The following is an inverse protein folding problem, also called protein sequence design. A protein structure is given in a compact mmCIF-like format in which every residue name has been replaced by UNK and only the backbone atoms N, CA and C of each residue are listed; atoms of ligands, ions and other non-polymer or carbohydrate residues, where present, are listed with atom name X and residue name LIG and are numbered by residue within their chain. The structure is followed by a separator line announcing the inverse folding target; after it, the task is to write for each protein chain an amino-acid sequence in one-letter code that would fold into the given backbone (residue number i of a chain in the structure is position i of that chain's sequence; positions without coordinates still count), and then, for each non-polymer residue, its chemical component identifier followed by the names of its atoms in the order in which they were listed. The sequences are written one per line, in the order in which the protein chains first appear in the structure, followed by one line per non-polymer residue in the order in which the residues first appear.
data_IF_145946169340
#
_entry.id   IF_145946169340
#
_cell.length_a   1.000
_cell.length_b   1.000
_cell.length_c   1.000
_cell.angle_alpha   90.00
_cell.angle_beta   90.00
_cell.angle_gamma   90.00
#
_symmetry.space_group_name_H-M   'P 1'
#
loop_
_entity.id
_entity.type
_entity.pdbx_description
1 polymer ?
#
# COMPACT_ATOMS: atom_id res chain seq x y z
N UNK A 1 -29.94 -19.50 -40.37
CA UNK A 1 -29.53 -19.50 -39.02
C UNK A 1 -28.47 -19.49 -39.04
N UNK A 2 -27.85 -18.51 -38.36
CA UNK A 2 -25.99 -18.98 -38.55
C UNK A 2 -25.69 -18.79 -36.60
N UNK A 3 -24.35 -19.02 -36.38
CA UNK A 3 -24.71 -19.25 -35.03
C UNK A 3 -23.89 -17.78 -34.35
N UNK A 4 -24.03 -17.28 -33.54
CA UNK A 4 -23.18 -15.91 -32.69
C UNK A 4 -21.95 -16.36 -32.80
N UNK A 5 -21.20 -15.25 -32.69
CA UNK A 5 -19.74 -15.12 -32.48
C UNK A 5 -19.35 -14.40 -31.46
N UNK A 6 -19.14 -14.37 -30.25
CA UNK A 6 -18.69 -14.22 -28.70
C UNK A 6 -17.21 -13.75 -29.24
N UNK A 7 -17.56 -12.01 -29.22
CA UNK A 7 -15.80 -11.78 -29.15
C UNK A 7 -14.95 -11.93 -27.79
N UNK A 8 -14.13 -13.09 -27.80
CA UNK A 8 -13.19 -13.13 -26.60
C UNK A 8 -11.83 -12.20 -26.71
N UNK A 9 -12.02 -10.76 -26.17
CA UNK A 9 -10.88 -9.56 -26.45
C UNK A 9 -10.19 -9.92 -25.16
N UNK A 10 -9.12 -10.92 -25.87
CA UNK A 10 -7.86 -11.24 -24.78
C UNK A 10 -7.30 -9.88 -24.37
N UNK A 11 -7.08 -9.89 -23.02
CA UNK A 11 -6.62 -8.77 -22.08
C UNK A 11 -5.07 -8.49 -22.29
N UNK A 12 -4.33 -7.92 -23.08
CA UNK A 12 -3.14 -8.30 -23.43
C UNK A 12 -2.54 -7.57 -22.38
N UNK A 13 -1.28 -8.42 -20.96
CA UNK A 13 -0.90 -8.27 -20.46
C UNK A 13 0.72 -7.01 -20.50
N UNK A 14 0.36 -6.06 -20.66
CA UNK A 14 1.05 -4.92 -20.44
C UNK A 14 1.96 -5.33 -19.95
N UNK A 15 2.98 -5.84 -20.42
CA UNK A 15 4.71 -5.98 -19.51
C UNK A 15 5.55 -4.58 -19.80
N UNK A 16 5.21 -3.68 -18.95
CA UNK A 16 6.32 -2.71 -18.56
C UNK A 16 7.54 -2.68 -18.39
N UNK A 17 8.58 -2.79 -19.70
CA UNK A 17 10.36 -3.25 -19.08
C UNK A 17 10.43 -1.75 -18.71
N UNK A 18 10.88 -1.59 -17.61
CA UNK A 18 11.96 -0.26 -16.93
C UNK A 18 13.15 -1.03 -16.75
N UNK A 19 14.00 -0.43 -17.59
CA UNK A 19 15.54 -0.45 -17.39
C UNK A 19 16.25 0.66 -16.47
N UNK A 20 16.56 0.28 -15.64
CA UNK A 20 17.62 1.06 -14.85
C UNK A 20 18.82 0.57 -15.10
N UNK A 21 19.98 1.31 -14.76
CA UNK A 21 21.52 1.81 -15.53
C UNK A 21 22.37 2.05 -13.84
N UNK A 22 23.33 1.63 -14.31
CA UNK A 22 24.75 2.60 -13.13
C UNK A 22 24.22 1.93 -11.76
N UNK A 23 24.27 2.47 -10.61
CA UNK A 23 24.34 2.01 -9.42
C UNK A 23 22.64 1.96 -9.20
N UNK A 24 21.42 2.70 -9.43
CA UNK A 24 20.29 2.55 -9.72
C UNK A 24 19.67 0.83 -10.32
N UNK A 25 20.55 -0.04 -10.47
CA UNK A 25 20.59 -1.69 -10.83
C UNK A 25 20.65 -2.24 -9.71
N UNK A 26 21.18 -1.95 -8.27
CA UNK A 26 21.12 -2.54 -7.38
C UNK A 26 19.70 -2.12 -6.25
N UNK A 27 19.11 -1.66 -7.11
CA UNK A 27 17.51 -0.84 -6.50
C UNK A 27 16.72 -2.23 -6.68
N UNK A 28 15.93 -2.07 -6.12
CA UNK A 28 14.52 -2.46 -6.36
C UNK A 28 13.79 -2.20 -7.58
N UNK A 29 13.78 -2.40 -8.72
CA UNK A 29 12.83 -2.20 -9.74
C UNK A 29 11.42 -2.48 -9.94
N UNK A 30 10.58 -2.26 -8.42
CA UNK A 30 9.30 -2.63 -8.05
C UNK A 30 9.14 -1.47 -8.03
N UNK A 31 7.61 -1.56 -8.23
CA UNK A 31 6.60 -0.32 -7.23
C UNK A 31 6.89 -0.28 -6.19
N UNK A 32 7.49 0.62 -5.70
CA UNK A 32 7.05 1.19 -4.04
C UNK A 32 6.07 0.87 -3.00
N UNK A 33 5.04 -0.05 -3.73
CA UNK A 33 4.25 -0.02 -2.96
C UNK A 33 4.84 -1.15 -1.52
N UNK A 34 4.11 -1.13 0.07
CA UNK A 34 4.41 -1.76 0.66
C UNK A 34 6.14 -1.52 1.64
N UNK A 35 7.16 -0.85 0.91
CA UNK A 35 7.87 -0.36 1.72
C UNK A 35 7.84 -0.32 3.38
N UNK A 36 8.19 -0.76 4.03
CA UNK A 36 7.90 -0.82 5.39
C UNK A 36 9.50 0.08 6.44
N UNK A 37 8.93 0.88 6.81
CA UNK A 37 9.98 1.77 8.26
C UNK A 37 9.79 1.40 9.50
N UNK A 38 10.53 0.99 10.45
CA UNK A 38 9.95 0.96 11.56
C UNK A 38 10.57 1.38 12.95
N UNK A 39 10.45 2.63 13.72
CA UNK A 39 10.65 3.00 14.98
C UNK A 39 10.41 2.54 16.10
N UNK A 40 11.24 2.35 16.85
CA UNK A 40 11.17 2.00 18.37
C UNK A 40 11.24 3.46 19.39
N UNK A 41 10.36 3.47 20.38
CA UNK A 41 10.57 4.39 21.16
C UNK A 41 10.49 3.46 22.78
N UNK A 42 10.49 4.41 24.00
CA UNK A 42 10.63 3.35 25.16
C UNK A 42 8.82 3.12 25.24
N UNK A 43 8.07 3.67 25.25
CA UNK A 43 6.54 3.68 25.13
C UNK A 43 6.01 2.90 24.03
N UNK A 44 6.23 2.94 22.57
CA UNK A 44 5.42 2.76 21.67
C UNK A 44 6.45 2.37 20.31
N UNK A 45 5.64 1.86 19.37
CA UNK A 45 6.41 1.58 18.14
C UNK A 45 5.56 2.37 16.87
N UNK A 46 6.78 3.04 16.02
CA UNK A 46 6.02 4.06 15.07
C UNK A 46 6.22 2.95 13.88
N UNK A 47 5.35 2.60 12.34
CA UNK A 47 6.08 2.56 11.80
C UNK A 47 5.16 3.08 10.41
N UNK A 48 5.84 2.96 9.38
CA UNK A 48 5.38 3.44 8.00
C UNK A 48 5.52 3.17 7.09
N UNK A 49 4.53 2.54 6.06
CA UNK A 49 4.03 1.75 4.95
C UNK A 49 3.83 2.71 3.59
N UNK A 50 5.27 2.76 2.63
CA UNK A 50 4.80 3.33 1.81
C UNK A 50 3.19 2.56 0.77
N UNK A 51 2.06 3.53 0.62
CA UNK A 51 0.86 2.78 -0.47
C UNK A 51 0.68 3.79 -0.70
N UNK A 52 1.54 4.32 -2.23
CA UNK A 52 1.47 5.48 -3.57
C UNK A 52 0.24 5.06 -4.28
N UNK A 53 -0.85 6.16 -3.94
CA UNK A 53 -1.83 6.07 -5.29
C UNK A 53 -3.46 5.38 -4.47
N UNK A 54 -3.12 5.35 -3.53
CA UNK A 54 -4.46 4.83 -2.65
C UNK A 54 -4.99 5.68 -1.72
N UNK A 55 -4.52 7.21 -2.02
CA UNK A 55 -5.26 8.24 -1.71
C UNK A 55 -6.98 8.49 -1.77
N UNK A 56 -7.43 7.67 -2.52
CA UNK A 56 -9.01 7.57 -2.99
C UNK A 56 -9.57 7.11 -3.11
N UNK A 57 -8.97 5.29 -1.65
CA UNK A 57 -9.42 4.53 -1.02
C UNK A 57 -8.65 4.12 0.07
N UNK A 58 -8.48 5.32 1.01
CA UNK A 58 -7.62 5.39 2.08
C UNK A 58 -8.89 4.59 2.85
N UNK A 59 -9.91 4.75 3.16
CA UNK A 59 -11.28 3.79 3.87
C UNK A 59 -11.43 2.41 3.58
N UNK A 60 -10.43 2.26 2.13
CA UNK A 60 -10.57 0.15 2.13
C UNK A 60 -9.71 -0.08 2.70
N UNK A 61 -8.57 0.88 3.48
CA UNK A 61 -7.45 0.14 4.25
C UNK A 61 -7.81 -0.58 5.20
N UNK A 62 -7.59 -1.93 5.78
CA UNK A 62 -7.81 -2.42 6.76
C UNK A 62 -6.47 -2.81 7.11
N UNK A 63 -6.29 -2.30 8.40
CA UNK A 63 -4.88 -2.82 9.62
C UNK A 63 -5.21 -3.46 10.87
N UNK A 64 -4.91 -4.93 10.80
CA UNK A 64 -5.09 -5.41 12.03
C UNK A 64 -3.65 -5.73 12.41
N UNK A 65 -3.50 -5.68 13.90
CA UNK A 65 -2.14 -5.60 14.83
C UNK A 65 -2.48 -6.89 15.94
N UNK A 66 -2.07 -7.75 15.70
CA UNK A 66 -1.70 -8.44 16.65
C UNK A 66 -1.29 -8.65 18.08
N UNK A 67 -1.35 -8.63 19.02
CA UNK A 67 -0.51 -8.60 20.40
C UNK A 67 0.91 -8.93 20.36
N UNK A 68 1.33 -10.21 19.78
CA UNK A 68 2.71 -10.50 19.66
C UNK A 68 3.26 -10.09 18.58
N UNK A 69 2.82 -8.64 17.91
CA UNK A 69 3.20 -7.83 17.31
C UNK A 69 3.58 -7.73 15.45
N UNK A 70 2.70 -9.11 15.40
CA UNK A 70 2.42 -9.08 13.59
C UNK A 70 1.31 -7.93 13.40
N UNK A 71 1.96 -7.43 12.17
CA UNK A 71 0.78 -6.23 11.51
C UNK A 71 0.35 -7.13 10.44
N UNK A 72 -0.69 -7.05 10.08
CA UNK A 72 -1.35 -7.01 8.48
C UNK A 72 -2.03 -5.60 8.00
N UNK A 73 -1.89 -5.28 6.74
CA UNK A 73 -2.24 -4.31 5.92
C UNK A 73 -3.11 -4.98 4.62
N UNK A 74 -4.45 -4.48 4.26
CA UNK A 74 -4.79 -4.97 3.38
C UNK A 74 -5.71 -3.77 2.73
N UNK A 75 -6.00 -3.76 1.46
CA UNK A 75 -6.34 -3.16 0.67
C UNK A 75 -6.61 -3.02 -0.53
N UNK A 76 -7.47 -1.92 -1.80
CA UNK A 76 -7.27 -2.33 -2.85
C UNK A 76 -6.56 -0.67 -3.60
N UNK A 77 -5.49 -1.13 -4.90
CA UNK A 77 -5.25 -0.08 -4.89
C UNK A 77 -6.02 0.38 -6.33
N UNK A 78 -6.72 1.32 -6.59
CA UNK A 78 -7.82 1.97 -8.01
C UNK A 78 -7.22 1.65 -8.68
N UNK A 79 -7.89 1.50 -9.75
CA UNK A 79 -7.60 1.92 -10.87
C UNK A 79 -7.28 3.34 -11.36
N UNK A 80 -6.23 3.67 -11.99
CA UNK A 80 -6.30 5.24 -12.31
C UNK A 80 -6.78 5.57 -13.85
N UNK A 81 -8.01 5.99 -14.13
CA UNK A 81 -8.73 6.28 -15.37
C UNK A 81 -8.49 8.22 -14.67
N UNK A 82 -7.72 8.63 -15.62
CA UNK A 82 -7.72 10.29 -15.40
C UNK A 82 -9.16 10.58 -16.86
N UNK A 83 -9.96 11.31 -16.23
CA UNK A 83 -11.18 12.27 -17.26
C UNK A 83 -10.69 13.06 -18.18
N UNK A 84 -11.12 12.68 -19.49
CA UNK A 84 -10.87 14.34 -20.13
C UNK A 84 -11.90 15.20 -20.29
N UNK A 85 -11.91 16.62 -19.83
CA UNK A 85 -13.12 17.18 -20.79
C UNK A 85 -13.63 17.16 -21.83
N UNK A 86 -12.78 16.36 -23.07
CA UNK A 86 -12.77 16.57 -24.18
C UNK A 86 -13.55 14.82 -24.28
N UNK A 87 -13.78 14.12 -23.22
CA UNK A 87 -14.64 12.45 -23.36
C UNK A 87 -13.51 11.07 -23.84
N UNK A 88 -12.40 12.15 -24.18
CA UNK A 88 -11.13 10.92 -24.16
C UNK A 88 -11.14 10.39 -23.26
N UNK A 89 -10.63 8.83 -22.58
CA UNK A 89 -10.01 8.33 -22.13
C UNK A 89 -8.64 8.04 -21.71
N UNK A 90 -7.63 9.17 -21.36
CA UNK A 90 -6.35 9.08 -21.51
C UNK A 90 -5.83 7.78 -20.59
N UNK A 91 -5.33 7.20 -21.42
CA UNK A 91 -4.81 5.53 -20.49
C UNK A 91 -2.88 6.42 -20.27
N UNK A 92 -2.97 5.98 -18.82
CA UNK A 92 -1.46 6.15 -18.19
C UNK A 92 -0.53 5.11 -19.44
N UNK A 93 0.38 5.18 -19.92
CA UNK A 93 1.00 4.55 -20.48
C UNK A 93 2.54 3.87 -19.59
N UNK A 94 3.01 5.12 -19.00
CA UNK A 94 4.36 4.41 -18.03
C UNK A 94 3.59 4.40 -16.36
N UNK A 95 3.03 3.28 -15.74
CA UNK A 95 2.62 3.32 -14.40
C UNK A 95 4.39 2.54 -13.48
N UNK A 96 4.74 3.76 -12.59
CA UNK A 96 5.94 2.95 -11.68
C UNK A 96 4.91 2.59 -10.26
N UNK A 97 3.34 2.22 -10.38
CA UNK A 97 2.16 2.15 -9.60
C UNK A 97 2.14 0.89 -9.65
N UNK A 98 2.01 -0.17 -8.52
CA UNK A 98 1.71 -1.42 -8.55
C UNK A 98 0.37 -1.68 -9.36
N UNK A 99 0.12 -2.57 -10.20
CA UNK A 99 -1.33 -3.19 -10.87
C UNK A 99 -2.35 -2.42 -9.63
N UNK A 100 -3.61 -2.15 -10.51
CA UNK A 100 -4.64 -2.09 -9.83
C UNK A 100 -5.14 -3.45 -9.56
N UNK A 101 -6.08 -3.22 -8.18
CA UNK A 101 -6.43 -4.95 -7.14
C UNK A 101 -5.77 -4.50 -5.77
N UNK A 102 -6.02 -5.96 -5.33
CA UNK A 102 -5.90 -5.77 -4.46
C UNK A 102 -4.82 -5.89 -3.62
N UNK A 103 -4.32 -5.59 -2.61
CA UNK A 103 -2.78 -5.72 -1.69
C UNK A 103 -2.93 -6.17 -0.09
N UNK A 104 -1.50 -7.14 0.19
CA UNK A 104 -1.48 -7.24 1.16
C UNK A 104 -0.52 -7.21 1.93
N UNK A 105 -0.15 -6.37 2.81
CA UNK A 105 1.31 -6.42 3.41
C UNK A 105 1.44 -6.64 4.95
N UNK A 106 2.92 -7.89 5.24
CA UNK A 106 2.76 -8.51 6.40
C UNK A 106 4.26 -8.24 7.36
N UNK A 107 4.02 -7.75 8.45
CA UNK A 107 5.54 -7.86 9.28
C UNK A 107 5.36 -7.54 10.53
N UNK A 108 6.60 -7.90 11.01
CA UNK A 108 6.33 -7.94 12.87
C UNK A 108 6.98 -7.18 13.46
N UNK A 109 6.45 -6.32 14.45
CA UNK A 109 7.40 -5.09 15.27
C UNK A 109 8.11 -6.58 16.45
N UNK A 110 8.95 -5.47 16.58
CA UNK A 110 10.20 -5.91 17.40
C UNK A 110 9.15 -6.49 18.91
N UNK A 111 8.33 -6.28 19.19
CA UNK A 111 7.78 -7.15 20.35
C UNK A 111 6.32 -6.65 21.01
N UNK A 112 5.92 -7.60 22.11
CA UNK A 112 3.92 -7.10 21.88
C UNK A 112 3.77 -5.55 22.61
N UNK A 113 2.36 -5.60 21.82
CA UNK A 113 1.53 -4.28 22.10
C UNK A 113 0.67 -4.53 22.50
N UNK A 114 -0.67 -3.06 22.53
CA UNK A 114 -1.65 -3.03 23.30
C UNK A 114 -2.53 -2.87 21.58
N UNK A 115 -3.33 -3.87 21.10
CA UNK A 115 -3.77 -3.79 20.08
C UNK A 115 -5.08 -2.50 19.96
N UNK A 116 -5.49 -2.34 21.03
CA UNK A 116 -6.23 -1.01 21.51
C UNK A 116 -5.73 0.41 21.56
N UNK A 117 -4.86 0.23 21.66
CA UNK A 117 -3.81 1.42 21.94
C UNK A 117 -3.16 2.19 20.26
N UNK A 118 -3.99 1.90 19.39
CA UNK A 118 -2.58 2.54 18.24
C UNK A 118 -3.45 3.92 17.35
N UNK A 119 -2.87 4.22 16.70
CA UNK A 119 -3.48 5.49 16.06
C UNK A 119 -2.82 5.48 14.47
N UNK A 120 -4.10 5.45 13.53
CA UNK A 120 -3.24 4.88 11.97
C UNK A 120 -3.59 6.69 11.46
N UNK A 121 -2.41 6.74 10.73
CA UNK A 121 -2.80 8.06 9.76
C UNK A 121 -2.16 7.82 8.45
N UNK A 122 -3.35 7.80 7.47
CA UNK A 122 -2.41 8.07 5.86
C UNK A 122 -2.33 9.46 5.71
N UNK A 123 -0.99 9.89 5.46
CA UNK A 123 -0.33 10.93 4.91
C UNK A 123 -1.04 11.61 3.41
N UNK A 124 -0.68 12.77 2.83
CA UNK A 124 -0.78 13.31 1.60
C UNK A 124 0.30 12.79 0.92
N UNK A 125 1.19 12.40 1.10
CA UNK A 125 2.29 11.95 0.30
C UNK A 125 2.23 9.93 0.20
N UNK A 126 1.52 9.62 0.46
CA UNK A 126 1.21 8.45 0.36
C UNK A 126 1.62 7.49 1.01
N UNK A 127 1.99 7.90 2.38
CA UNK A 127 2.23 7.01 3.52
C UNK A 127 1.09 6.74 4.64
N UNK A 128 1.05 5.63 4.96
CA UNK A 128 0.26 5.20 5.89
C UNK A 128 1.32 5.29 7.44
N UNK A 129 0.68 5.99 8.27
CA UNK A 129 1.91 6.04 9.58
C UNK A 129 0.84 5.28 10.52
N UNK A 130 1.43 4.34 11.62
CA UNK A 130 0.95 4.29 12.94
C UNK A 130 1.41 4.14 13.89
N UNK A 131 1.59 4.63 15.32
CA UNK A 131 1.82 4.50 16.35
C UNK A 131 1.14 3.84 17.27
N UNK A 132 1.56 2.57 17.72
CA UNK A 132 1.12 1.43 18.57
C UNK A 132 2.33 1.52 19.98
N UNK A 133 1.25 1.52 21.15
CA UNK A 133 1.97 1.21 22.52
C UNK A 133 2.46 0.11 23.04
N UNK A 134 3.61 0.04 23.18
CA UNK A 134 3.48 -1.36 23.79
C UNK A 134 2.65 -1.85 24.53
N UNK A 135 3.30 -3.90 24.90
CA UNK A 135 1.94 -4.14 25.80
C UNK A 135 2.86 -3.72 27.43
N UNK A 136 2.07 -3.08 28.57
CA UNK A 136 2.53 -3.19 30.03
C UNK A 136 3.70 -2.06 29.84
N UNK A 137 3.60 -1.04 29.40
CA UNK A 137 3.73 0.22 29.63
C UNK A 137 3.12 1.33 29.88
N UNK A 138 2.80 2.04 31.24
CA UNK A 138 2.47 2.70 31.98
C UNK A 138 2.73 4.19 31.48
N UNK A 139 1.58 5.06 30.92
CA UNK A 139 1.84 6.37 30.23
C UNK A 139 1.51 7.01 30.87
N UNK A 140 2.68 7.97 31.62
CA UNK A 140 2.47 8.77 32.56
C UNK A 140 1.26 9.91 32.08
N UNK A 141 0.17 9.68 32.85
CA UNK A 141 -0.75 10.92 33.01
C UNK A 141 -0.01 12.42 33.18
N UNK A 142 -0.33 12.92 32.72
CA UNK A 142 0.46 14.05 33.05
C UNK A 142 -0.82 15.00 33.54
#
# INVERSE_FOLDING_TARGET
MNPENHPTTTHSKVISHVFFTGTAKQGCAGPPLGLVDIGVSDIAYIFRVSLPGIAKNQDKIKCEIQREGRVCIQGVVPEIAIPSDSGCLYRMQVQQLSPPGPFSITFNLPGQVDPRLFSPKFRADGIFEVVVVKLGVRIPTS
#
